data_IF_295046899029
#
_entry.id   IF_295046899029
#
_cell.length_a   1.000
_cell.length_b   1.000
_cell.length_c   1.000
_cell.angle_alpha   90.00
_cell.angle_beta   90.00
_cell.angle_gamma   90.00
#
_symmetry.space_group_name_H-M   'P 1'
#
loop_
_entity.id
_entity.type
_entity.pdbx_description
1 polymer ?
#
# COMPACT_ATOMS: atom_id res chain seq x y z
N UNK A 1 35.80 27.40 20.81
CA UNK A 1 35.49 26.42 20.23
C UNK A 1 35.07 25.41 20.09
N UNK A 2 33.78 24.94 21.12
CA UNK A 2 33.16 24.12 20.90
C UNK A 2 31.56 24.18 19.84
N UNK A 3 31.60 25.47 19.75
CA UNK A 3 30.02 25.66 18.69
C UNK A 3 30.26 25.56 16.79
N UNK A 4 31.60 25.09 16.34
CA UNK A 4 32.24 25.24 15.19
C UNK A 4 31.77 23.30 14.87
N UNK A 5 32.19 22.47 15.89
CA UNK A 5 32.04 21.15 15.92
C UNK A 5 30.30 21.20 15.98
N UNK A 6 29.40 21.75 16.39
CA UNK A 6 27.96 21.02 17.01
C UNK A 6 27.46 21.66 14.93
N UNK A 7 27.84 22.72 14.70
CA UNK A 7 27.55 23.09 13.02
C UNK A 7 27.34 22.40 12.08
N UNK A 8 29.07 21.87 12.12
CA UNK A 8 29.62 20.54 11.42
C UNK A 8 29.32 19.37 11.38
N UNK A 9 28.94 19.26 12.63
CA UNK A 9 27.66 17.87 12.72
C UNK A 9 26.60 17.63 12.52
N UNK A 10 25.51 18.97 12.38
CA UNK A 10 24.44 18.84 12.13
C UNK A 10 24.35 19.28 10.28
N UNK A 11 25.80 19.82 10.29
CA UNK A 11 25.67 20.27 8.19
C UNK A 11 25.90 18.73 7.29
N UNK A 12 26.90 17.70 7.85
CA UNK A 12 27.20 16.40 7.70
C UNK A 12 26.07 15.39 8.19
N UNK A 13 25.31 15.41 8.90
CA UNK A 13 23.86 14.74 9.38
C UNK A 13 22.94 15.52 8.38
N UNK A 14 22.69 16.44 8.21
CA UNK A 14 21.82 16.74 7.24
C UNK A 14 22.30 16.58 5.53
N UNK A 15 23.66 16.70 4.91
CA UNK A 15 23.88 15.95 3.75
C UNK A 15 23.26 14.61 3.73
N UNK A 16 23.63 13.49 4.82
CA UNK A 16 23.59 12.26 4.72
C UNK A 16 21.91 12.59 4.92
N UNK A 17 20.85 12.88 5.71
CA UNK A 17 19.88 12.88 5.27
C UNK A 17 19.38 13.32 4.22
N UNK A 18 19.83 14.56 3.18
CA UNK A 18 19.34 14.60 1.93
C UNK A 18 19.68 13.35 1.09
N UNK A 19 21.37 12.77 0.85
CA UNK A 19 21.36 11.77 0.34
C UNK A 19 20.48 10.60 0.66
N UNK A 20 20.02 9.91 1.48
CA UNK A 20 19.05 9.03 1.84
C UNK A 20 17.87 9.42 1.50
N UNK A 21 16.99 10.77 1.26
CA UNK A 21 16.27 11.40 1.39
C UNK A 21 16.05 11.35 -0.35
N UNK A 22 16.85 11.60 -0.91
CA UNK A 22 16.68 11.73 -2.35
C UNK A 22 16.96 9.90 -3.07
N UNK A 23 17.70 9.16 -1.88
CA UNK A 23 17.44 7.34 -2.87
C UNK A 23 16.23 7.24 -2.28
N UNK A 24 15.22 7.50 -0.73
CA UNK A 24 14.60 7.11 -0.79
C UNK A 24 12.79 7.81 -1.60
N UNK A 25 13.13 8.67 -1.85
CA UNK A 25 12.23 9.60 -2.91
C UNK A 25 12.09 8.26 -4.06
N UNK A 26 12.55 8.13 -4.72
CA UNK A 26 12.22 6.81 -5.62
C UNK A 26 11.70 5.59 -5.35
N UNK A 27 11.74 4.60 -4.46
CA UNK A 27 10.75 4.15 -4.37
C UNK A 27 9.33 4.76 -3.25
N UNK A 28 9.49 5.39 -2.66
CA UNK A 28 8.21 6.20 -2.15
C UNK A 28 7.47 7.02 -3.53
N UNK A 29 7.97 7.59 -4.67
CA UNK A 29 7.18 7.62 -5.75
C UNK A 29 6.40 6.32 -5.94
N UNK A 30 7.03 5.60 -6.41
CA UNK A 30 6.61 4.02 -6.85
C UNK A 30 5.36 3.88 -5.46
N UNK A 31 5.25 4.01 -4.63
CA UNK A 31 4.64 3.77 -3.97
C UNK A 31 3.13 4.29 -3.55
N UNK A 32 3.53 5.69 -4.21
CA UNK A 32 2.13 6.58 -4.13
C UNK A 32 1.29 6.43 -6.09
N UNK A 33 2.18 6.28 -7.00
CA UNK A 33 2.00 5.46 -8.03
C UNK A 33 0.42 4.22 -8.04
N UNK A 34 1.65 3.40 -6.91
CA UNK A 34 0.64 2.21 -7.21
C UNK A 34 -0.46 2.58 -6.18
N UNK A 35 -0.68 3.40 -5.30
CA UNK A 35 -2.10 3.76 -4.25
C UNK A 35 -3.05 4.57 -5.14
N UNK A 36 -2.23 5.72 -5.63
CA UNK A 36 -3.44 6.09 -6.91
C UNK A 36 -4.23 4.66 -7.80
N UNK A 37 -3.27 4.32 -8.77
CA UNK A 37 -3.67 2.97 -9.75
C UNK A 37 -5.12 2.23 -8.54
N UNK A 38 -4.24 1.82 -7.37
CA UNK A 38 -5.16 0.94 -6.53
C UNK A 38 -6.53 1.64 -6.47
N UNK A 39 -6.12 2.90 -6.05
CA UNK A 39 -7.51 3.54 -5.66
C UNK A 39 -8.79 3.98 -6.76
N UNK A 40 -8.05 3.70 -8.04
CA UNK A 40 -8.80 4.27 -8.76
C UNK A 40 -9.37 2.71 -9.13
N UNK A 41 -9.26 1.78 -8.61
CA UNK A 41 -9.60 0.71 -9.30
C UNK A 41 -10.97 -0.13 -8.59
N UNK A 42 -12.24 -0.30 -9.32
CA UNK A 42 -13.66 -0.58 -8.97
C UNK A 42 -13.26 -1.61 -7.36
N UNK A 43 -13.65 -1.74 -6.10
CA UNK A 43 -13.60 -2.45 -5.36
C UNK A 43 -12.83 -1.95 -4.10
N UNK A 44 -11.87 -0.97 -4.79
CA UNK A 44 -10.40 -0.12 -3.59
C UNK A 44 -11.78 0.60 -2.31
N UNK A 45 -12.35 0.30 -2.32
CA UNK A 45 -13.35 1.01 -1.30
C UNK A 45 -14.44 -0.02 0.00
N UNK A 46 -14.19 -1.68 -0.44
CA UNK A 46 -14.70 -2.81 0.05
C UNK A 46 -13.96 -2.65 1.40
N UNK A 47 -14.77 -2.91 2.21
CA UNK A 47 -14.93 -3.35 3.70
C UNK A 47 -13.77 -4.35 3.90
N UNK A 48 -12.19 -4.58 4.51
CA UNK A 48 -11.37 -5.57 4.47
C UNK A 48 -12.28 -6.33 5.56
N UNK A 49 -11.90 -7.58 5.53
CA UNK A 49 -12.57 -8.36 6.87
C UNK A 49 -11.85 -8.23 7.58
N UNK A 50 -12.69 -8.04 8.81
CA UNK A 50 -12.34 -7.65 10.68
C UNK A 50 -11.53 -9.08 11.18
N UNK A 51 -11.05 -8.61 12.41
CA UNK A 51 -10.54 -9.68 13.10
C UNK A 51 -9.48 -10.65 12.28
N UNK A 52 -9.38 -12.02 12.98
CA UNK A 52 -8.88 -12.50 12.43
C UNK A 52 -8.91 -13.82 11.12
N UNK A 53 -10.16 -13.69 10.29
CA UNK A 53 -10.38 -13.98 9.07
C UNK A 53 -9.67 -12.70 8.13
N UNK A 54 -9.62 -11.76 8.68
CA UNK A 54 -8.96 -10.61 7.73
C UNK A 54 -7.19 -11.06 7.55
N UNK A 55 -6.54 -11.67 8.77
CA UNK A 55 -5.25 -11.72 9.00
C UNK A 55 -4.81 -13.34 8.19
N UNK A 56 -5.98 -14.23 8.16
CA UNK A 56 -5.99 -15.45 7.02
C UNK A 56 -5.76 -15.10 5.96
N UNK A 57 -7.11 -14.25 5.36
CA UNK A 57 -6.81 -13.98 4.08
C UNK A 57 -5.94 -12.96 3.58
N UNK A 58 -5.31 -12.14 4.56
CA UNK A 58 -4.15 -11.21 4.11
C UNK A 58 -3.00 -11.99 4.23
N UNK A 59 -2.43 -13.26 4.70
CA UNK A 59 -1.09 -14.06 4.45
C UNK A 59 -1.73 -14.88 3.77
N UNK A 60 -3.03 -15.21 3.13
CA UNK A 60 -3.17 -16.07 2.09
C UNK A 60 -2.66 -15.71 0.70
N UNK A 61 -3.46 -14.60 0.70
CA UNK A 61 -2.58 -13.69 -0.62
C UNK A 61 -1.49 -12.81 -0.40
N UNK A 62 -0.80 -12.72 0.50
CA UNK A 62 0.73 -12.33 0.75
C UNK A 62 1.40 -14.00 0.24
N UNK A 63 1.14 -15.37 0.58
CA UNK A 63 2.00 -16.23 -0.08
C UNK A 63 1.51 -16.60 -1.99
N UNK A 64 0.46 -15.74 -1.75
CA UNK A 64 0.21 -16.32 -3.06
C UNK A 64 0.65 -15.34 -4.20
N UNK A 65 0.92 -14.20 -3.63
CA UNK A 65 1.75 -13.52 -4.80
C UNK A 65 3.04 -13.72 -4.65
N UNK A 66 3.76 -13.82 -3.13
CA UNK A 66 5.29 -14.23 -3.20
C UNK A 66 4.86 -15.58 -3.67
N UNK A 67 4.65 -16.75 -4.38
CA UNK A 67 4.63 -17.76 -5.18
C UNK A 67 4.70 -17.50 -5.97
N UNK A 68 3.38 -16.76 -6.50
CA UNK A 68 3.82 -16.27 -8.07
C UNK A 68 4.84 -15.40 -8.38
N UNK A 69 4.96 -14.62 -7.36
CA UNK A 69 6.52 -13.60 -8.50
C UNK A 69 8.02 -14.30 -8.18
N UNK A 70 7.99 -15.15 -6.59
CA UNK A 70 8.78 -15.66 -6.50
C UNK A 70 9.29 -17.50 -7.01
N UNK A 71 8.23 -18.22 -7.87
CA UNK A 71 8.04 -18.92 -7.94
C UNK A 71 9.29 -19.22 -8.63
N UNK A 72 10.03 -19.85 -8.35
CA UNK A 72 11.29 -20.54 -8.88
C UNK A 72 10.98 -22.06 -9.41
N UNK A 73 10.81 -22.54 -10.43
CA UNK A 73 10.34 -24.00 -11.10
C UNK A 73 9.47 -24.46 -11.06
N UNK A 74 8.79 -24.33 -10.58
CA UNK A 74 7.76 -25.39 -11.33
C UNK A 74 6.11 -24.22 -11.72
N UNK A 75 6.28 -24.04 -13.07
CA UNK A 75 4.94 -23.75 -13.98
C UNK A 75 3.57 -23.53 -13.97
N UNK A 76 2.96 -24.88 -13.19
CA UNK A 76 1.81 -25.40 -12.21
C UNK A 76 1.47 -24.67 -11.26
N UNK A 77 2.31 -24.72 -10.19
CA UNK A 77 1.92 -23.71 -9.09
C UNK A 77 2.13 -21.93 -9.08
N UNK A 78 3.05 -22.17 -10.16
CA UNK A 78 3.09 -20.04 -10.67
C UNK A 78 1.72 -20.18 -11.36
N UNK A 79 1.36 -20.77 -11.90
CA UNK A 79 -0.14 -20.59 -13.00
C UNK A 79 -1.12 -20.86 -11.85
N UNK A 80 -1.33 -21.37 -10.99
CA UNK A 80 -2.56 -21.70 -9.77
C UNK A 80 -2.33 -20.37 -9.46
N UNK A 81 -0.96 -20.01 -8.48
CA UNK A 81 -1.10 -18.87 -7.78
C UNK A 81 -1.58 -17.34 -8.33
N UNK A 82 -0.79 -17.08 -9.44
CA UNK A 82 -1.71 -16.28 -10.37
C UNK A 82 -2.69 -16.45 -10.64
N UNK A 83 -3.57 -17.44 -11.01
CA UNK A 83 -5.03 -17.66 -11.25
C UNK A 83 -6.42 -17.11 -9.97
N UNK A 84 -5.41 -17.33 -8.67
CA UNK A 84 -6.12 -17.03 -7.47
C UNK A 84 -5.60 -15.95 -7.54
N UNK A 85 -4.69 -14.94 -7.62
CA UNK A 85 -4.55 -13.65 -7.48
C UNK A 85 -5.45 -13.41 -8.39
N UNK A 86 -5.84 -13.82 -9.51
CA UNK A 86 -6.40 -12.41 -10.77
C UNK A 86 -7.43 -12.58 -10.40
N UNK A 87 -7.99 -14.21 -9.83
CA UNK A 87 -9.56 -14.29 -9.72
C UNK A 87 -9.90 -13.25 -8.13
N UNK A 88 -9.23 -13.39 -7.28
CA UNK A 88 -9.06 -12.48 -6.13
C UNK A 88 -9.21 -11.19 -6.13
N UNK A 89 -8.67 -10.45 -7.25
CA UNK A 89 -8.59 -9.27 -7.89
C UNK A 89 -10.20 -8.69 -8.78
N UNK A 90 -10.45 -9.59 -9.47
CA UNK A 90 -11.61 -9.90 -10.16
C UNK A 90 -12.98 -10.23 -9.59
N UNK A 91 -13.10 -10.58 -8.14
CA UNK A 91 -13.80 -10.61 -7.11
C UNK A 91 -14.18 -9.35 -6.27
N UNK A 92 -12.66 -8.79 -5.95
CA UNK A 92 -13.32 -6.86 -5.65
C UNK A 92 -13.81 -6.42 -6.88
N UNK A 93 -12.79 -6.33 -7.89
CA UNK A 93 -13.63 -5.40 -8.86
C UNK A 93 -15.11 -5.65 -9.39
N UNK A 94 -15.39 -6.54 -9.01
CA UNK A 94 -17.05 -6.97 -9.41
C UNK A 94 -18.01 -6.92 -8.31
N UNK A 95 -17.60 -6.86 -7.01
CA UNK A 95 -18.37 -6.51 -5.97
C UNK A 95 -19.42 -5.32 -5.71
N UNK A 96 -18.31 -4.15 -6.27
CA UNK A 96 -19.33 -2.64 -6.24
C UNK A 96 -20.03 -2.72 -7.27
N UNK A 97 -20.31 -3.25 -8.26
CA UNK A 97 -21.07 -3.71 -9.01
C UNK A 97 -22.20 -4.03 -8.19
N UNK A 98 -21.93 -5.10 -7.38
CA UNK A 98 -23.40 -5.23 -6.24
C UNK A 98 -23.80 -4.62 -5.52
N UNK A 99 -22.63 -3.82 -4.36
CA UNK A 99 -23.12 -2.81 -3.60
C UNK A 99 -22.80 -1.42 -3.97
N UNK A 100 -24.01 -0.75 -4.22
CA UNK A 100 -23.87 0.45 -4.57
C UNK A 100 -23.42 1.57 -3.10
N UNK A 101 -22.80 2.52 -3.51
CA UNK A 101 -21.63 2.86 -2.65
C UNK A 101 -22.89 3.60 -1.43
N UNK A 102 -23.22 4.12 -0.61
CA UNK A 102 -23.86 4.85 0.02
C UNK A 102 -23.71 6.58 0.28
N UNK A 103 -24.31 7.50 -0.78
CA UNK A 103 -23.65 8.92 -0.57
C UNK A 103 -22.57 9.36 -0.84
N UNK A 104 -22.73 10.39 -1.24
CA UNK A 104 -21.62 11.47 -1.45
C UNK A 104 -20.46 12.03 -0.66
N UNK A 105 -20.42 10.76 0.12
CA UNK A 105 -19.58 11.17 1.24
C UNK A 105 -18.43 10.73 1.30
N UNK A 106 -17.10 11.39 0.98
CA UNK A 106 -15.70 10.83 1.13
C UNK A 106 -14.68 10.99 2.25
N UNK A 107 -13.92 9.91 3.05
CA UNK A 107 -13.69 10.11 4.23
C UNK A 107 -12.31 9.69 3.66
N UNK A 108 -11.14 10.14 3.60
CA UNK A 108 -9.65 9.84 3.73
C UNK A 108 -8.77 9.65 5.04
N UNK A 109 -8.54 8.28 5.05
CA UNK A 109 -7.45 8.57 6.13
C UNK A 109 -6.12 8.00 6.07
N UNK A 110 -5.77 8.69 6.32
CA UNK A 110 -4.22 8.71 6.60
C UNK A 110 -3.12 7.79 7.56
N UNK A 111 -2.88 6.52 7.31
CA UNK A 111 -2.75 5.79 8.04
C UNK A 111 -1.19 5.70 7.80
N UNK A 112 -0.07 6.23 7.99
CA UNK A 112 1.14 6.91 8.64
C UNK A 112 1.42 7.54 9.71
N UNK A 113 1.36 6.21 10.47
CA UNK A 113 2.34 6.24 11.69
C UNK A 113 2.55 7.44 12.72
N UNK A 114 2.40 8.43 12.40
CA UNK A 114 2.33 9.63 13.07
C UNK A 114 0.99 10.53 13.42
N UNK A 115 0.20 10.43 13.28
CA UNK A 115 -1.53 11.08 13.65
C UNK A 115 -2.46 10.65 12.50
N UNK A 116 -3.59 10.26 12.86
CA UNK A 116 -4.61 10.00 11.85
C UNK A 116 -5.01 10.86 11.92
N UNK A 117 -5.42 12.06 10.56
CA UNK A 117 -6.00 12.83 10.36
C UNK A 117 -7.34 12.34 9.14
N UNK A 118 -8.58 12.35 9.52
CA UNK A 118 -9.61 12.08 8.87
C UNK A 118 -10.13 13.40 8.43
N UNK A 119 -9.92 13.76 6.99
CA UNK A 119 -10.68 14.51 6.62
C UNK A 119 -12.39 13.81 6.10
N UNK A 120 -13.29 14.79 6.26
CA UNK A 120 -15.04 14.36 5.50
C UNK A 120 -15.18 15.36 4.82
N UNK A 121 -15.77 15.11 3.71
CA UNK A 121 -16.37 16.15 2.44
C UNK A 121 -17.10 15.68 2.59
N UNK A 122 -18.24 16.39 2.75
CA UNK A 122 -19.58 16.59 2.06
C UNK A 122 -19.82 18.07 1.27
N UNK A 123 -19.81 17.36 -0.25
CA UNK A 123 -20.64 18.18 -1.08
C UNK A 123 -22.01 19.16 -0.94
#
# INVERSE_FOLDING_TARGET
SGGLHVLTGWAVFGYFADGVGWLLQWPAQWIVVVSHVAAAMPGSVLPWAAGIAGVILAALLGIAFGVAVLGFRKTKVRRTAAAVAVCALAAGMGLPFIHRPAGDWTVAFCDVGQGSATVVRLD
#
